data_IF_880937427363
#
_entry.id   IF_880937427363
#
_cell.length_a   1.000
_cell.length_b   1.000
_cell.length_c   1.000
_cell.angle_alpha   90.00
_cell.angle_beta   90.00
_cell.angle_gamma   90.00
#
_symmetry.space_group_name_H-M   'P 1'
#
loop_
_entity.id
_entity.type
_entity.pdbx_description
1 polymer ?
#
# COMPACT_ATOMS: atom_id res chain seq x y z
N UNK A 1 14.03 14.29 -14.09
CA UNK A 1 13.81 15.18 -12.22
C UNK A 1 15.44 15.14 -11.26
N UNK A 2 15.46 15.78 -10.82
CA UNK A 2 16.91 16.71 -9.91
C UNK A 2 16.66 16.78 -8.39
N UNK A 3 16.99 16.26 -7.17
CA UNK A 3 16.84 16.77 -6.20
C UNK A 3 17.84 16.45 -5.66
N UNK A 4 18.27 17.15 -4.41
CA UNK A 4 19.78 16.97 -3.75
C UNK A 4 20.86 16.59 -3.98
N UNK A 5 21.11 17.16 -5.68
CA UNK A 5 22.48 16.52 -6.33
C UNK A 5 22.20 15.43 -7.17
N UNK A 6 21.14 14.45 -6.86
CA UNK A 6 20.68 13.07 -7.55
C UNK A 6 19.04 13.53 -8.60
N UNK A 7 20.44 12.90 -9.85
CA UNK A 7 19.61 12.80 -10.61
C UNK A 7 18.53 11.36 -11.12
N UNK A 8 17.23 11.85 -11.13
CA UNK A 8 16.37 10.64 -11.35
C UNK A 8 15.62 10.97 -12.92
N UNK A 9 15.98 9.23 -13.66
CA UNK A 9 15.12 9.51 -14.84
C UNK A 9 13.88 7.70 -14.81
N UNK A 10 13.12 7.83 -15.14
CA UNK A 10 11.90 6.94 -15.10
C UNK A 10 11.88 6.43 -16.88
N UNK A 11 12.22 5.38 -17.03
CA UNK A 11 11.85 5.12 -18.24
C UNK A 11 10.74 4.11 -18.48
N UNK A 12 9.69 4.33 -19.65
CA UNK A 12 8.44 3.82 -19.75
C UNK A 12 8.29 2.07 -19.75
N UNK A 13 10.18 1.07 -19.44
CA UNK A 13 9.95 -0.02 -19.34
C UNK A 13 10.43 -0.28 -17.82
N UNK A 14 9.65 0.47 -17.15
CA UNK A 14 9.58 0.33 -15.68
C UNK A 14 11.20 -0.13 -15.45
N UNK A 15 12.17 0.60 -15.61
CA UNK A 15 13.69 0.97 -14.97
C UNK A 15 13.70 1.99 -14.32
N UNK A 16 13.60 1.79 -13.21
CA UNK A 16 14.14 3.21 -12.45
C UNK A 16 15.85 3.35 -12.17
N UNK A 17 16.43 4.67 -12.57
CA UNK A 17 17.64 4.64 -12.60
C UNK A 17 18.01 5.80 -11.30
N UNK A 18 19.18 5.55 -10.46
CA UNK A 18 19.50 6.63 -9.83
C UNK A 18 21.21 6.78 -10.23
N UNK A 19 21.55 7.54 -10.49
CA UNK A 19 22.72 8.28 -11.00
C UNK A 19 23.41 7.34 -12.06
N UNK A 20 22.25 6.54 -12.99
CA UNK A 20 22.68 5.66 -14.12
C UNK A 20 22.65 4.22 -13.77
N UNK A 21 22.52 4.07 -12.28
CA UNK A 21 22.30 2.69 -11.62
C UNK A 21 20.91 2.24 -11.51
N UNK A 22 20.29 1.16 -12.40
CA UNK A 22 19.11 0.58 -12.06
C UNK A 22 18.95 -0.21 -10.41
N UNK A 23 17.74 0.41 -10.52
CA UNK A 23 17.09 -0.06 -8.89
C UNK A 23 15.86 -1.29 -8.95
N UNK A 24 16.11 -2.07 -8.14
CA UNK A 24 15.85 -3.30 -8.18
C UNK A 24 14.00 -2.50 -7.33
N UNK A 25 13.14 -2.32 -8.17
CA UNK A 25 11.91 -1.84 -7.82
C UNK A 25 10.81 -3.08 -6.65
N UNK A 26 11.33 -4.46 -6.91
CA UNK A 26 10.72 -5.45 -6.23
C UNK A 26 11.77 -5.45 -5.15
N UNK A 27 10.88 -5.40 -3.71
CA UNK A 27 11.73 -5.06 -2.45
C UNK A 27 11.22 -6.44 -1.91
N UNK A 28 11.00 -7.19 -1.30
CA UNK A 28 10.48 -8.01 -0.34
C UNK A 28 10.13 -6.94 0.97
N UNK A 29 8.64 -6.59 0.55
CA UNK A 29 8.73 -5.81 1.69
C UNK A 29 8.47 -6.76 3.01
N UNK A 30 9.15 -5.77 4.04
CA UNK A 30 9.29 -6.32 5.50
C UNK A 30 8.34 -6.54 6.75
N UNK A 31 8.21 -7.64 5.92
CA UNK A 31 7.11 -8.76 6.57
C UNK A 31 8.22 -9.40 7.43
N UNK A 32 8.44 -8.64 9.04
CA UNK A 32 8.72 -9.34 10.05
C UNK A 32 9.17 -10.85 10.10
N UNK A 33 10.10 -11.93 10.11
CA UNK A 33 9.81 -13.61 10.23
C UNK A 33 9.41 -13.57 11.56
N UNK A 34 8.51 -12.43 12.53
CA UNK A 34 7.75 -12.10 13.50
C UNK A 34 5.70 -11.69 13.24
N UNK A 35 6.04 -11.47 12.21
CA UNK A 35 4.85 -10.92 11.51
C UNK A 35 4.01 -11.83 11.04
N UNK A 36 4.15 -12.69 11.56
CA UNK A 36 2.87 -14.21 11.10
C UNK A 36 1.79 -13.36 11.68
N UNK A 37 1.60 -12.10 10.47
CA UNK A 37 0.27 -10.93 10.64
C UNK A 37 -1.06 -11.77 10.11
N UNK A 38 -2.24 -12.51 10.85
CA UNK A 38 -3.07 -12.93 9.99
C UNK A 38 -3.71 -11.33 8.99
N UNK A 39 -3.92 -12.03 7.93
CA UNK A 39 -4.19 -11.01 7.11
C UNK A 39 -5.23 -10.49 7.19
N UNK A 40 -5.22 -9.03 6.97
CA UNK A 40 -6.76 -8.03 7.33
C UNK A 40 -6.96 -7.96 7.13
N UNK A 41 -8.42 -8.27 8.18
CA UNK A 41 -9.66 -8.35 8.06
C UNK A 41 -10.32 -7.88 6.38
N UNK A 42 -10.83 -8.85 5.56
CA UNK A 42 -11.83 -8.12 4.56
C UNK A 42 -12.18 -7.45 5.02
N UNK A 43 -13.22 -6.99 5.65
CA UNK A 43 -14.52 -6.58 6.72
C UNK A 43 -14.16 -5.95 8.07
N UNK A 44 -14.04 -4.37 8.18
CA UNK A 44 -14.01 -3.64 9.15
C UNK A 44 -15.45 -3.23 9.69
N UNK A 45 -16.61 -3.65 10.85
CA UNK A 45 -17.40 -2.98 10.86
C UNK A 45 -17.05 -1.96 12.16
N UNK A 46 -17.39 -0.74 11.99
CA UNK A 46 -17.52 0.10 13.35
C UNK A 46 -18.89 0.52 14.13
N UNK A 47 -19.14 0.29 14.83
CA UNK A 47 -20.72 0.68 16.12
C UNK A 47 -20.36 1.85 16.61
N UNK A 48 -21.28 2.65 16.08
CA UNK A 48 -21.81 3.84 16.91
C UNK A 48 -23.41 4.48 17.05
N UNK A 49 -23.58 3.92 18.23
CA UNK A 49 -25.14 3.76 18.62
C UNK A 49 -26.05 2.81 18.04
N UNK A 50 -27.18 3.13 17.55
CA UNK A 50 -27.57 1.95 16.82
C UNK A 50 -26.91 1.82 15.18
N UNK A 51 -25.90 2.86 15.02
CA UNK A 51 -25.43 2.78 13.39
C UNK A 51 -24.51 2.13 13.06
N UNK A 52 -23.99 1.41 12.25
CA UNK A 52 -23.13 0.64 11.70
C UNK A 52 -22.37 1.01 10.68
N UNK A 53 -20.99 0.94 10.60
CA UNK A 53 -20.46 1.24 9.33
C UNK A 53 -19.28 0.00 8.77
N UNK A 54 -19.41 -0.53 7.36
CA UNK A 54 -19.15 -1.33 7.27
C UNK A 54 -17.74 -1.26 6.34
N UNK A 55 -17.06 -1.21 6.46
CA UNK A 55 -15.79 -1.29 5.61
C UNK A 55 -15.32 -2.28 4.67
N UNK A 56 -15.51 -2.88 3.50
CA UNK A 56 -15.37 -3.97 2.82
C UNK A 56 -13.88 -3.43 1.98
N UNK A 57 -12.95 -3.89 2.09
CA UNK A 57 -11.87 -3.77 1.45
C UNK A 57 -11.56 -4.77 0.05
N UNK A 58 -12.11 -6.04 -0.15
CA UNK A 58 -12.12 -6.59 -1.36
C UNK A 58 -12.69 -5.73 -2.21
N UNK A 59 -14.26 -5.30 -2.10
CA UNK A 59 -14.94 -4.64 -2.83
C UNK A 59 -15.27 -3.42 -2.75
N UNK A 60 -14.38 -2.42 -1.94
CA UNK A 60 -13.80 -1.52 -2.19
C UNK A 60 -15.19 -0.55 -1.86
N UNK A 61 -16.23 -1.10 -1.04
CA UNK A 61 -17.35 -0.40 -0.58
C UNK A 61 -17.21 0.43 0.91
N UNK A 62 -18.25 1.38 0.89
CA UNK A 62 -18.45 1.76 2.57
C UNK A 62 -19.81 2.01 2.49
N UNK A 63 -20.21 1.36 3.61
CA UNK A 63 -21.87 1.22 3.90
C UNK A 63 -22.73 1.53 5.24
N UNK A 64 -23.48 2.65 4.74
CA UNK A 64 -23.78 2.88 6.64
C UNK A 64 -25.13 2.07 7.27
N UNK A 65 -25.48 1.60 7.72
CA UNK A 65 -27.01 0.67 8.40
C UNK A 65 -27.28 1.18 9.25
N UNK A 66 -28.50 1.16 9.29
CA UNK A 66 -29.09 1.98 10.71
C UNK A 66 -30.07 0.87 11.23
#
# INVERSE_FOLDING_TARGET
YSSKGKNYSVGYDKTFLIDAVAQALEYERFDSRYSETQRKAEQIVIHYGDEKLLLDFENRTREVIR
#
